data_IF_931492201788
#
_entry.id   IF_931492201788
#
_cell.length_a   1.000
_cell.length_b   1.000
_cell.length_c   1.000
_cell.angle_alpha   90.00
_cell.angle_beta   90.00
_cell.angle_gamma   90.00
#
_symmetry.space_group_name_H-M   'P 1'
#
loop_
_entity.id
_entity.type
_entity.pdbx_description
1 polymer ?
#
# COMPACT_ATOMS: atom_id res chain seq x y z
N UNK A 1 -49.80 58.44 16.38
CA UNK A 1 -48.68 57.76 15.03
C UNK A 1 -47.44 57.80 15.73
N UNK A 2 -47.18 56.49 16.37
CA UNK A 2 -45.62 56.48 17.29
C UNK A 2 -44.92 55.54 15.85
N UNK A 3 -43.67 56.32 15.86
CA UNK A 3 -42.97 55.74 14.74
C UNK A 3 -42.01 54.76 15.67
N UNK A 4 -41.85 53.71 15.58
CA UNK A 4 -41.01 52.57 15.75
C UNK A 4 -39.98 52.31 14.81
N UNK A 5 -38.92 52.89 15.86
CA UNK A 5 -37.37 53.04 14.77
C UNK A 5 -37.03 51.20 14.82
N UNK A 6 -37.06 50.77 14.21
CA UNK A 6 -36.03 49.39 14.03
C UNK A 6 -34.96 49.44 13.63
N UNK A 7 -34.00 48.88 14.96
CA UNK A 7 -32.88 48.96 15.30
C UNK A 7 -32.30 47.78 14.42
N UNK A 8 -31.53 48.28 13.74
CA UNK A 8 -30.14 46.65 12.99
C UNK A 8 -29.42 46.67 13.90
N UNK A 9 -29.62 45.14 14.50
CA UNK A 9 -28.66 44.71 15.55
C UNK A 9 -27.87 44.26 14.53
N UNK A 10 -26.43 44.56 14.56
CA UNK A 10 -25.50 44.22 13.49
C UNK A 10 -24.86 42.95 14.19
N UNK A 11 -25.15 41.40 13.79
CA UNK A 11 -24.90 40.23 14.17
C UNK A 11 -23.35 39.97 12.78
N UNK A 12 -22.43 40.58 13.35
CA UNK A 12 -20.58 39.79 12.60
C UNK A 12 -20.72 38.20 12.98
N UNK A 13 -21.40 37.59 11.93
CA UNK A 13 -20.88 36.41 12.18
C UNK A 13 -19.52 36.21 11.79
N UNK A 14 -18.40 35.59 13.02
CA UNK A 14 -17.43 35.70 12.46
C UNK A 14 -17.37 34.06 12.04
N UNK A 15 -16.97 33.82 10.50
CA UNK A 15 -16.44 32.64 9.88
C UNK A 15 -15.27 31.87 10.33
N UNK A 16 -15.01 32.05 11.47
CA UNK A 16 -13.84 31.06 11.12
C UNK A 16 -13.22 30.05 10.32
N UNK A 17 -12.22 30.85 10.01
CA UNK A 17 -11.67 30.20 8.90
C UNK A 17 -10.89 28.68 9.41
N UNK A 18 -11.28 27.83 10.21
CA UNK A 18 -10.56 26.97 10.26
C UNK A 18 -10.79 26.31 9.19
N UNK A 19 -10.06 26.27 8.43
CA UNK A 19 -9.22 25.27 7.33
C UNK A 19 -10.33 23.73 7.43
N UNK A 20 -11.26 23.17 6.80
CA UNK A 20 -11.66 22.21 6.89
C UNK A 20 -10.23 21.08 6.08
N UNK A 21 -9.25 21.07 7.26
CA UNK A 21 -8.01 20.02 6.83
C UNK A 21 -9.18 18.84 6.67
N UNK A 22 -9.62 18.27 5.53
CA UNK A 22 -9.74 16.99 5.32
C UNK A 22 -8.93 16.59 5.67
N UNK A 23 -8.90 15.58 6.60
CA UNK A 23 -7.60 14.53 7.23
C UNK A 23 -7.80 13.23 6.33
N UNK A 24 -6.74 13.42 5.28
CA UNK A 24 -6.67 12.60 4.40
C UNK A 24 -6.22 11.41 5.76
N UNK A 25 -6.96 10.28 6.13
CA UNK A 25 -6.39 9.11 7.08
C UNK A 25 -5.25 8.61 6.31
N UNK A 26 -4.34 8.79 6.39
CA UNK A 26 -3.36 8.23 5.89
C UNK A 26 -3.69 6.83 5.80
N UNK A 27 -3.95 6.24 4.44
CA UNK A 27 -4.48 5.16 4.57
C UNK A 27 -2.95 3.88 4.01
N UNK A 28 -2.75 3.20 4.58
CA UNK A 28 -1.57 2.50 4.50
C UNK A 28 -2.02 1.71 3.14
N UNK A 29 -1.81 1.68 2.08
CA UNK A 29 -1.73 0.53 0.50
C UNK A 29 -1.54 -0.55 1.04
N UNK A 30 -2.28 -1.34 1.21
CA UNK A 30 -1.45 -3.00 1.32
C UNK A 30 -1.13 -3.39 -0.18
N UNK A 31 0.26 -3.72 0.22
CA UNK A 31 0.95 -4.19 -0.91
C UNK A 31 0.96 -5.84 -1.70
N UNK A 32 0.94 -5.82 -2.46
CA UNK A 32 0.88 -7.29 -3.15
C UNK A 32 1.74 -8.28 -2.96
N UNK A 33 2.68 -8.43 -1.54
CA UNK A 33 3.76 -8.74 -1.86
C UNK A 33 3.50 -10.79 -1.38
N UNK A 34 4.05 -11.33 -2.39
CA UNK A 34 3.80 -12.29 -2.19
C UNK A 34 4.70 -13.62 -1.33
N UNK A 35 4.10 -13.84 0.23
CA UNK A 35 5.06 -14.46 0.86
C UNK A 35 4.27 -16.35 0.84
N UNK A 36 4.67 -17.11 0.36
CA UNK A 36 3.95 -18.17 0.80
C UNK A 36 4.07 -18.93 1.31
N UNK A 37 3.67 -19.48 2.23
CA UNK A 37 3.99 -20.40 3.98
C UNK A 37 3.79 -21.40 3.92
N UNK A 38 3.21 -22.17 2.78
CA UNK A 38 2.96 -23.62 2.10
C UNK A 38 1.55 -24.13 2.84
N UNK A 39 0.73 -23.45 3.65
CA UNK A 39 -0.52 -23.35 3.92
C UNK A 39 -1.57 -22.58 3.53
N UNK A 40 -2.53 -23.02 2.82
CA UNK A 40 -3.58 -21.58 2.48
C UNK A 40 -4.70 -22.01 2.90
N UNK A 41 -5.79 -21.44 2.73
CA UNK A 41 -7.38 -21.08 2.69
C UNK A 41 -7.48 -20.73 1.25
N UNK A 42 -8.78 -21.09 0.31
CA UNK A 42 -9.05 -20.77 -0.78
C UNK A 42 -10.51 -19.90 -0.70
N UNK A 43 -10.52 -18.56 -0.47
CA UNK A 43 -11.60 -18.08 -1.58
C UNK A 43 -11.96 -17.86 -2.73
N UNK A 44 -13.41 -18.69 -3.40
CA UNK A 44 -13.75 -18.52 -4.95
C UNK A 44 -14.71 -17.23 -5.14
N UNK A 45 -14.66 -15.99 -5.70
CA UNK A 45 -15.21 -15.15 -5.65
C UNK A 45 -15.98 -15.49 -7.44
N UNK A 46 -17.34 -16.20 -7.40
CA UNK A 46 -17.77 -16.51 -8.57
C UNK A 46 -18.04 -15.38 -9.16
N UNK A 47 -18.14 -14.04 -8.90
CA UNK A 47 -18.59 -12.92 -9.91
C UNK A 47 -17.11 -11.53 -9.03
N UNK A 48 -16.42 -10.83 -9.58
CA UNK A 48 -15.95 -9.72 -8.87
C UNK A 48 -17.17 -8.61 -8.67
N UNK A 49 -18.34 -8.87 -9.20
CA UNK A 49 -19.84 -7.96 -8.98
C UNK A 49 -19.09 -6.58 -10.27
N UNK A 50 -20.07 -6.54 -10.56
CA UNK A 50 -19.95 -4.96 -11.71
C UNK A 50 -19.88 -3.48 -11.10
N UNK A 51 -18.69 -3.51 -9.94
CA UNK A 51 -18.51 -2.17 -9.35
C UNK A 51 -17.54 -1.74 -10.55
N UNK A 52 -17.87 -0.30 -10.66
CA UNK A 52 -17.29 0.50 -11.91
C UNK A 52 -15.70 1.12 -11.14
N UNK A 53 -15.14 0.36 -11.22
CA UNK A 53 -13.50 0.45 -10.88
C UNK A 53 -12.94 1.65 -11.73
N UNK A 54 -12.19 2.06 -11.09
CA UNK A 54 -11.80 3.55 -11.69
C UNK A 54 -10.57 3.17 -12.56
N UNK A 55 -9.29 1.97 -11.74
CA UNK A 55 -8.09 1.87 -12.22
C UNK A 55 -8.38 0.58 -13.22
N UNK A 56 -7.49 0.61 -13.87
CA UNK A 56 -7.39 -0.69 -14.74
C UNK A 56 -6.38 -1.91 -14.42
N UNK A 57 -6.71 -2.00 -13.22
CA UNK A 57 -5.85 -3.04 -12.63
C UNK A 57 -5.99 -2.79 -10.77
N UNK A 58 -7.62 -3.24 -10.44
CA UNK A 58 -7.96 -3.60 -9.00
C UNK A 58 -7.28 -4.81 -8.66
N UNK A 59 -7.00 -4.87 -7.64
CA UNK A 59 -6.57 -6.09 -6.94
C UNK A 59 -7.08 -6.29 -5.00
N UNK A 60 -7.76 -7.36 -4.66
CA UNK A 60 -8.41 -7.62 -3.70
C UNK A 60 -6.68 -8.44 -2.67
N UNK A 61 -6.94 -8.24 -1.34
CA UNK A 61 -6.17 -8.55 -0.36
C UNK A 61 -6.54 -9.02 1.16
N UNK A 62 -6.14 -10.32 1.50
CA UNK A 62 -6.65 -10.41 2.77
C UNK A 62 -5.38 -9.73 3.96
N UNK A 63 -6.12 -8.86 4.61
CA UNK A 63 -5.61 -8.01 5.59
C UNK A 63 -5.83 -8.47 6.71
N UNK A 64 -4.87 -8.77 7.78
CA UNK A 64 -5.06 -9.37 9.17
C UNK A 64 -5.65 -8.17 10.05
N UNK A 65 -6.01 -8.10 11.60
CA UNK A 65 -6.00 -7.33 12.35
C UNK A 65 -5.07 -6.55 12.33
N UNK A 66 -3.75 -6.72 12.41
CA UNK A 66 -2.17 -5.93 12.81
C UNK A 66 -2.43 -5.05 11.45
N UNK A 67 -2.93 -5.26 10.14
CA UNK A 67 -2.87 -4.38 8.80
C UNK A 67 -1.65 -5.15 8.04
N UNK A 68 -1.51 -6.36 8.14
CA UNK A 68 -0.32 -7.39 7.10
C UNK A 68 -1.42 -7.91 6.44
N UNK A 69 -0.62 -8.13 5.13
CA UNK A 69 -1.42 -8.48 4.05
C UNK A 69 -0.44 -10.09 3.84
N UNK A 70 -1.46 -10.85 4.24
CA UNK A 70 -1.45 -12.32 3.64
C UNK A 70 -2.08 -13.28 2.66
N UNK A 71 -2.21 -12.48 1.49
CA UNK A 71 -3.10 -12.78 0.36
C UNK A 71 -3.29 -11.71 -0.59
N UNK A 72 -3.15 -11.60 -1.70
CA UNK A 72 -3.25 -10.96 -2.62
C UNK A 72 -3.87 -11.60 -4.02
N UNK A 73 -4.79 -11.29 -4.81
CA UNK A 73 -5.45 -11.43 -5.94
C UNK A 73 -6.20 -10.37 -7.08
N UNK A 74 -5.44 -9.83 -8.24
CA UNK A 74 -5.87 -9.48 -9.22
C UNK A 74 -7.42 -9.42 -9.54
N UNK A 75 -8.48 -8.09 -9.40
CA UNK A 75 -10.05 -8.57 -9.39
C UNK A 75 -10.12 -8.37 -11.14
N UNK A 76 -11.31 -9.35 -12.04
CA UNK A 76 -11.70 -9.31 -13.11
C UNK A 76 -12.45 -7.44 -13.15
N UNK A 77 -12.22 -7.14 -14.14
CA UNK A 77 -12.96 -5.88 -14.37
C UNK A 77 -14.29 -6.14 -15.42
N UNK A 78 -14.46 -7.35 -15.86
CA UNK A 78 -15.09 -7.34 -16.89
C UNK A 78 -16.41 -8.41 -16.20
N UNK A 79 -16.71 -8.80 -14.98
CA UNK A 79 -17.43 -9.20 -14.04
C UNK A 79 -17.52 -10.76 -14.09
N UNK A 80 -16.35 -11.50 -14.61
CA UNK A 80 -15.08 -12.70 -14.51
C UNK A 80 -15.31 -13.05 -12.49
N UNK A 81 -15.17 -14.39 -12.77
CA UNK A 81 -14.54 -15.18 -11.41
C UNK A 81 -13.30 -14.98 -10.89
N UNK A 82 -13.08 -14.92 -10.02
CA UNK A 82 -11.44 -14.58 -9.02
C UNK A 82 -11.45 -15.53 -8.09
N UNK A 83 -10.13 -16.03 -7.73
CA UNK A 83 -9.96 -16.58 -6.80
C UNK A 83 -8.96 -16.23 -6.08
N UNK A 84 -9.00 -15.52 -4.39
CA UNK A 84 -7.28 -15.34 -3.47
C UNK A 84 -7.05 -16.35 -2.71
N UNK A 85 -6.04 -16.69 -2.43
CA UNK A 85 -5.63 -17.53 -1.69
C UNK A 85 -5.24 -16.76 -0.10
N UNK A 86 -5.34 -17.37 0.75
CA UNK A 86 -5.19 -16.48 2.29
C UNK A 86 -4.36 -17.56 2.70
N UNK A 87 -3.23 -17.28 2.89
CA UNK A 87 -1.82 -17.82 3.17
C UNK A 87 -2.06 -17.83 4.95
N UNK A 88 -1.91 -19.24 5.80
CA UNK A 88 -1.60 -19.50 7.06
C UNK A 88 -0.51 -19.34 7.73
N UNK A 89 -0.24 -18.82 8.72
CA UNK A 89 1.07 -19.50 9.77
C UNK A 89 1.83 -20.22 9.65
N UNK A 90 2.34 -20.78 9.64
CA UNK A 90 4.22 -21.88 9.61
C UNK A 90 3.87 -22.39 11.27
N UNK A 91 3.65 -23.36 11.61
CA UNK A 91 3.93 -23.71 13.26
C UNK A 91 5.75 -23.97 13.67
N UNK A 92 6.24 -23.68 12.32
CA UNK A 92 8.54 -24.48 12.94
C UNK A 92 8.59 -22.93 12.60
N UNK A 93 8.57 -22.04 12.27
CA UNK A 93 9.58 -20.69 12.31
C UNK A 93 8.49 -19.96 13.68
N UNK A 94 9.61 -18.82 14.18
CA UNK A 94 9.04 -17.92 14.83
C UNK A 94 8.73 -16.67 13.96
N UNK A 95 8.61 -16.37 12.72
CA UNK A 95 8.45 -15.52 12.41
C UNK A 95 6.65 -15.91 11.70
N UNK A 96 5.65 -14.28 12.16
CA UNK A 96 4.38 -14.95 11.91
C UNK A 96 4.38 -14.06 10.38
N UNK A 97 4.22 -15.31 9.43
CA UNK A 97 3.92 -14.87 7.96
C UNK A 97 2.80 -15.42 7.46
N UNK A 98 1.41 -15.63 8.35
CA UNK A 98 0.18 -15.89 7.30
C UNK A 98 -0.63 -15.82 9.26
N UNK A 99 -2.14 -15.99 8.53
CA UNK A 99 -3.20 -16.68 9.55
C UNK A 99 -2.98 -17.97 10.64
N UNK A 100 -3.46 -17.31 11.99
CA UNK A 100 -3.66 -18.44 12.68
C UNK A 100 -4.69 -18.96 12.86
N UNK A 101 -4.75 -20.34 12.98
CA UNK A 101 -6.40 -21.24 12.92
C UNK A 101 -7.30 -20.40 13.89
N UNK A 102 -8.83 -20.31 13.14
CA UNK A 102 -9.65 -19.20 13.14
C UNK A 102 -9.72 -18.03 13.59
N UNK A 103 -8.52 -17.11 12.94
CA UNK A 103 -8.36 -15.56 12.82
C UNK A 103 -9.17 -15.24 11.73
N UNK A 104 -9.59 -14.20 12.04
CA UNK A 104 -10.72 -13.55 11.51
C UNK A 104 -10.08 -12.94 9.85
N UNK A 105 -10.18 -13.19 9.09
CA UNK A 105 -9.82 -12.68 7.47
C UNK A 105 -10.70 -11.36 7.16
N UNK A 106 -9.90 -10.17 7.08
CA UNK A 106 -10.22 -9.06 6.87
C UNK A 106 -10.17 -9.26 4.83
N UNK A 107 -10.95 -8.57 3.99
CA UNK A 107 -10.89 -8.51 2.24
C UNK A 107 -11.01 -6.64 2.57
N UNK A 108 -9.89 -6.41 1.44
CA UNK A 108 -10.18 -5.06 1.21
C UNK A 108 -9.94 -5.07 -0.27
N UNK A 109 -10.82 -4.44 -1.16
CA UNK A 109 -10.14 -3.80 -2.79
C UNK A 109 -9.09 -2.31 -2.60
N UNK A 110 -7.99 -2.57 -3.41
CA UNK A 110 -7.45 -1.42 -3.89
C UNK A 110 -7.66 -1.56 -5.33
N UNK A 111 -7.96 -0.39 -5.93
CA UNK A 111 -8.45 0.36 -6.83
C UNK A 111 -7.16 2.01 -7.03
N UNK A 112 -6.33 1.78 -7.51
CA UNK A 112 -5.88 2.66 -7.72
C UNK A 112 -5.12 3.45 -6.37
N UNK A 113 -5.64 4.34 -5.75
CA UNK A 113 -5.56 5.15 -4.51
C UNK A 113 -6.90 4.65 -3.80
N UNK A 114 -7.55 3.95 -3.71
CA UNK A 114 -8.76 3.82 -3.34
C UNK A 114 -9.02 3.00 -2.77
N UNK A 115 -9.07 2.44 -1.26
CA UNK A 115 -8.79 1.41 -0.79
C UNK A 115 -10.64 1.05 -0.42
N UNK A 116 -11.28 -0.50 -0.38
CA UNK A 116 -12.71 -0.62 -0.06
C UNK A 116 -12.40 -1.84 0.41
N UNK A 117 -13.28 -1.53 1.67
CA UNK A 117 -13.65 -2.87 2.61
C UNK A 117 -14.70 -3.64 1.68
N UNK A 118 -14.53 -5.29 2.12
CA UNK A 118 -15.21 -6.05 1.48
C UNK A 118 -16.10 -6.38 2.70
N UNK A 119 -16.99 -6.42 2.79
CA UNK A 119 -18.20 -7.10 3.64
C UNK A 119 -19.67 -7.82 3.02
N UNK A 120 -20.33 -8.35 3.92
CA UNK A 120 -21.52 -8.79 3.78
C UNK A 120 -21.51 -10.36 2.56
N UNK A 121 -20.50 -10.93 2.56
CA UNK A 121 -20.19 -12.33 2.04
C UNK A 121 -21.22 -12.80 2.42
N UNK A 122 -21.49 -13.61 1.09
CA UNK A 122 -22.19 -14.74 1.00
C UNK A 122 -21.88 -15.66 0.30
N UNK A 123 -22.06 -17.29 0.70
CA UNK A 123 -21.41 -18.25 0.33
C UNK A 123 -22.90 -18.92 -0.54
N UNK A 124 -22.29 -20.14 -0.23
CA UNK A 124 -23.57 -21.26 -1.05
C UNK A 124 -24.53 -21.61 -0.32
N UNK A 125 -23.84 -21.81 1.19
CA UNK A 125 -25.00 -22.43 2.42
C UNK A 125 -25.32 -21.23 3.24
N UNK A 126 -25.39 -19.65 2.83
CA UNK A 126 -25.73 -18.42 3.16
C UNK A 126 -24.70 -17.24 3.20
N UNK A 127 -25.35 -16.67 4.43
CA UNK A 127 -23.85 -15.14 5.17
C UNK A 127 -22.81 -15.85 5.79
N UNK A 128 -21.79 -15.14 5.29
CA UNK A 128 -20.56 -16.16 5.43
C UNK A 128 -19.89 -14.82 5.80
N UNK A 129 -18.89 -15.33 7.62
CA UNK A 129 -17.98 -14.26 8.02
C UNK A 129 -16.61 -15.20 7.77
N UNK A 130 -15.52 -14.61 7.02
CA UNK A 130 -14.70 -15.39 6.93
C UNK A 130 -13.45 -15.46 7.96
N UNK A 131 -13.21 -16.85 8.31
CA UNK A 131 -12.03 -17.14 9.29
C UNK A 131 -11.08 -18.16 8.71
N UNK A 132 -10.11 -18.16 9.14
CA UNK A 132 -8.84 -18.50 8.49
C UNK A 132 -8.94 -20.20 9.08
N UNK A 133 -9.15 -21.18 7.66
CA UNK A 133 -9.11 -22.78 7.85
C UNK A 133 -8.35 -23.34 7.41
N UNK A 134 -7.23 -23.87 7.52
CA UNK A 134 -6.44 -24.20 6.89
C UNK A 134 -6.80 -25.56 5.71
N UNK A 135 -6.31 -25.28 4.54
CA UNK A 135 -6.92 -26.26 3.30
C UNK A 135 -8.21 -26.34 2.95
N UNK A 136 -8.84 -25.10 3.22
CA UNK A 136 -10.28 -24.86 3.23
C UNK A 136 -11.00 -24.10 2.02
N UNK A 137 -11.83 -24.30 1.21
CA UNK A 137 -11.90 -23.74 -0.01
C UNK A 137 -13.76 -23.74 0.21
N UNK A 138 -14.01 -22.35 0.26
CA UNK A 138 -14.99 -21.78 0.14
C UNK A 138 -15.45 -20.64 -0.91
N UNK A 139 -16.50 -21.23 -1.83
CA UNK A 139 -17.41 -20.28 -2.85
C UNK A 139 -18.35 -19.08 -2.78
N UNK A 140 -18.19 -17.69 -2.84
CA UNK A 140 -18.50 -16.68 -2.61
C UNK A 140 -19.03 -16.39 -3.50
N UNK A 141 -20.29 -16.30 -3.22
CA UNK A 141 -21.44 -15.74 -4.96
C UNK A 141 -21.93 -14.59 -4.95
N UNK A 142 -21.41 -13.77 -3.74
CA UNK A 142 -21.70 -12.08 -3.57
C UNK A 142 -20.99 -11.88 -2.60
N UNK A 143 -20.82 -10.46 -2.53
CA UNK A 143 -20.31 -9.39 -1.84
C UNK A 143 -20.55 -8.18 -2.20
N UNK A 144 -20.65 -7.19 -0.95
CA UNK A 144 -20.69 -6.01 -1.07
C UNK A 144 -19.10 -5.00 -0.74
N UNK A 145 -19.31 -3.98 -1.14
CA UNK A 145 -17.90 -2.96 -1.24
C UNK A 145 -18.19 -1.30 -0.33
N UNK A 146 -17.59 -1.03 0.68
CA UNK A 146 -17.63 0.10 0.37
C UNK A 146 -16.05 0.86 0.91
N UNK A 147 -16.41 2.45 0.37
CA UNK A 147 -14.55 3.04 0.52
C UNK A 147 -14.44 3.36 1.99
N UNK A 148 -13.55 2.86 2.11
CA UNK A 148 -12.73 2.92 3.29
C UNK A 148 -11.66 4.34 3.16
N UNK A 149 -10.96 4.63 2.63
CA UNK A 149 -10.26 5.49 2.04
C UNK A 149 -9.49 5.82 1.27
N UNK A 150 -9.16 6.62 1.11
CA UNK A 150 -8.27 7.48 -0.09
C UNK A 150 -6.78 7.45 0.75
N UNK A 151 -6.02 6.49 -0.04
CA UNK A 151 -4.56 6.69 -0.40
C UNK A 151 -4.04 8.66 -0.94
N UNK A 152 -3.26 8.88 -0.40
CA UNK A 152 -2.05 9.37 -1.29
C UNK A 152 -1.83 9.32 -2.79
N UNK A 153 -1.44 10.12 -3.72
CA UNK A 153 -1.42 9.95 -5.23
C UNK A 153 0.07 9.01 -4.91
N UNK A 154 0.65 8.08 -5.48
CA UNK A 154 1.55 7.14 -5.70
C UNK A 154 2.55 8.05 -6.65
N UNK A 155 3.79 8.53 -6.17
CA UNK A 155 4.41 9.41 -6.95
C UNK A 155 5.85 8.56 -6.84
N UNK A 156 6.15 8.12 -7.91
CA UNK A 156 7.73 7.42 -8.28
C UNK A 156 8.55 8.51 -8.04
N UNK A 157 10.14 8.09 -7.35
CA UNK A 157 11.05 9.01 -8.27
C UNK A 157 12.15 8.65 -6.44
N UNK A 158 13.29 9.28 -6.96
CA UNK A 158 14.33 8.76 -5.33
C UNK A 158 13.84 9.60 -4.24
N UNK A 159 13.25 8.69 -3.35
CA UNK A 159 13.01 9.12 -1.83
C UNK A 159 14.07 9.60 -0.73
N UNK A 160 15.46 9.03 -1.30
CA UNK A 160 16.63 9.57 -0.16
C UNK A 160 17.33 11.11 -0.61
N UNK A 161 16.77 11.46 0.61
CA UNK A 161 17.58 13.22 0.37
C UNK A 161 18.90 13.26 0.22
N UNK A 162 19.85 11.93 0.31
CA UNK A 162 21.24 12.61 -0.37
C UNK A 162 21.34 12.04 -1.51
N UNK A 163 20.41 12.05 -2.20
CA UNK A 163 20.85 11.62 -3.85
C UNK A 163 20.52 12.85 -4.19
N UNK A 164 21.02 12.90 -5.31
CA UNK A 164 21.41 14.23 -6.47
C UNK A 164 20.17 14.17 -7.24
N UNK A 165 19.78 13.00 -6.92
CA UNK A 165 18.23 13.02 -7.89
C UNK A 165 17.02 13.07 -7.27
N UNK A 166 17.13 13.54 -5.47
CA UNK A 166 15.93 13.28 -4.49
C UNK A 166 14.68 13.98 -5.36
N UNK A 167 13.47 13.62 -4.93
CA UNK A 167 12.18 13.98 -5.22
C UNK A 167 11.33 14.14 -4.18
N UNK A 168 10.93 15.66 -3.34
CA UNK A 168 10.15 15.61 -2.15
C UNK A 168 9.00 15.06 -2.41
N UNK A 169 8.42 14.90 -3.66
CA UNK A 169 6.97 14.85 -3.94
C UNK A 169 6.93 13.50 -4.26
N UNK A 170 7.73 12.87 -4.30
CA UNK A 170 8.08 11.13 -4.80
C UNK A 170 7.56 10.58 -3.02
N UNK A 171 6.59 9.68 -2.83
CA UNK A 171 6.42 9.16 -1.97
C UNK A 171 6.77 7.24 -1.89
N UNK A 172 7.39 6.72 -3.21
CA UNK A 172 8.05 5.42 -3.11
C UNK A 172 8.84 5.44 -4.42
N UNK A 173 9.80 4.86 -3.82
CA UNK A 173 11.11 4.87 -4.38
C UNK A 173 10.74 3.94 -5.65
N UNK A 174 11.58 4.23 -6.45
CA UNK A 174 11.47 3.81 -7.73
C UNK A 174 13.05 3.19 -8.01
N UNK A 175 14.51 3.25 -7.41
CA UNK A 175 15.15 2.35 -7.34
C UNK A 175 16.29 3.01 -8.48
N UNK A 176 15.91 5.13 -9.26
CA UNK A 176 16.76 5.93 -9.96
C UNK A 176 17.26 6.37 -8.57
N UNK A 177 17.77 6.48 -8.14
CA UNK A 177 18.65 7.03 -6.57
C UNK A 177 19.51 7.05 -7.29
N UNK A 178 20.63 8.31 -7.59
CA UNK A 178 21.61 8.57 -8.05
C UNK A 178 23.23 9.38 -7.16
N UNK A 179 23.79 9.03 -6.86
CA UNK A 179 24.27 9.24 -5.42
C UNK A 179 26.19 9.90 -6.10
N UNK A 180 26.33 11.09 -5.72
CA UNK A 180 27.11 11.92 -5.68
C UNK A 180 29.47 10.84 -5.74
N UNK A 181 29.49 10.30 -6.54
CA UNK A 181 30.75 9.75 -6.09
C UNK A 181 31.72 10.92 -5.82
N UNK A 182 31.78 10.76 -4.85
CA UNK A 182 32.78 11.81 -4.04
C UNK A 182 34.62 11.10 -4.34
N UNK A 183 35.22 11.12 -5.36
CA UNK A 183 36.17 10.61 -5.86
C UNK A 183 37.43 11.41 -5.00
N UNK A 184 37.69 11.01 -3.61
CA UNK A 184 38.71 11.38 -2.98
C UNK A 184 40.42 12.07 -4.25
N UNK A 185 40.11 12.52 -4.45
CA UNK A 185 41.42 13.37 -5.86
C UNK A 185 42.54 12.62 -5.61
N UNK A 186 43.02 11.42 -6.44
CA UNK A 186 43.91 10.68 -6.20
C UNK A 186 45.15 11.41 -6.20
N UNK A 187 45.70 11.96 -5.18
CA UNK A 187 47.53 12.72 -5.33
C UNK A 187 48.17 11.55 -5.97
N UNK A 188 48.45 11.63 -7.22
CA UNK A 188 49.50 11.11 -8.02
C UNK A 188 50.83 11.37 -7.41
N UNK A 189 51.17 10.43 -6.23
CA UNK A 189 52.38 10.54 -5.41
C UNK A 189 53.28 10.89 -6.22
N UNK A 190 54.36 11.70 -5.40
CA UNK A 190 55.56 12.41 -5.72
C UNK A 190 56.54 10.85 -6.42
N UNK A 191 56.44 10.97 -7.98
CA UNK A 191 57.23 9.78 -9.03
C UNK A 191 58.85 10.66 -8.13
N UNK A 192 59.59 9.54 -7.37
CA UNK A 192 60.95 9.87 -6.98
C UNK A 192 61.88 8.98 -8.31
N UNK A 193 62.45 10.16 -9.24
CA UNK A 193 63.27 9.54 -9.86
C UNK A 193 64.44 9.09 -9.21
N UNK A 194 65.11 8.25 -8.90
CA UNK A 194 66.57 8.15 -8.62
C UNK A 194 67.24 8.23 -9.99
N UNK A 195 68.16 8.99 -10.01
CA UNK A 195 69.15 8.96 -10.88
C UNK A 195 70.16 7.85 -10.78
N UNK A 196 70.19 7.05 -11.82
CA UNK A 196 71.22 6.49 -12.07
C UNK A 196 72.63 6.54 -11.53
N UNK A 197 73.46 6.93 -10.59
CA UNK A 197 74.79 7.52 -10.54
C UNK A 197 75.49 6.00 -11.01
N UNK A 198 75.86 6.20 -12.71
CA UNK A 198 76.52 5.56 -13.16
C UNK A 198 78.47 4.71 -12.54
N UNK A 199 78.73 3.51 -12.31
CA UNK A 199 79.81 3.32 -12.35
C UNK A 199 80.11 1.62 -13.12
N UNK A 200 80.86 1.25 -13.89
CA UNK A 200 80.46 0.31 -14.99
C UNK A 200 81.50 -0.08 -15.85
N UNK A 201 82.45 0.61 -15.77
CA UNK A 201 83.77 0.41 -16.67
C UNK A 201 83.74 0.24 -18.23
N UNK A 202 84.38 0.32 -19.37
CA UNK A 202 84.39 0.52 -21.02
C UNK A 202 84.51 -0.48 -21.62
#
# INVERSE_FOLDING_TARGET
MKKLKLLYLSTFILLNSSSLSLYSQQCYIPSSDYSNTGSNMTLLFLSSSSNNYVSDSPYMVAISSSGHTYGSVSVPTDGGSFSIAVWGDDTTTGEIDGYSGNEVVNLQIIDGNLVYDVFQLISTTGPFSPSYVTNSFTPIVSFSISLNCQGDEIIYGCTDSDATNYNADSNVDDGTCEYAVVYPSCVLGTVYISEAHGSGDP
#
